data_IF_378072320848
#
_entry.id   IF_378072320848
#
_cell.length_a   1.000
_cell.length_b   1.000
_cell.length_c   1.000
_cell.angle_alpha   90.00
_cell.angle_beta   90.00
_cell.angle_gamma   90.00
#
_symmetry.space_group_name_H-M   'P 1'
#
loop_
_entity.id
_entity.type
_entity.pdbx_description
1 polymer ?
#
# COMPACT_ATOMS: atom_id res chain seq x y z
N UNK A 1 -46.05 13.36 -12.29
CA UNK A 1 -45.60 14.99 -13.30
C UNK A 1 -43.96 14.62 -14.07
N UNK A 2 -44.14 14.37 -14.80
CA UNK A 2 -43.47 14.33 -15.86
C UNK A 2 -43.66 14.48 -17.40
N UNK A 3 -43.55 15.69 -17.94
CA UNK A 3 -43.88 16.07 -19.06
C UNK A 3 -42.72 16.75 -20.41
N UNK A 4 -43.27 16.92 -21.09
CA UNK A 4 -42.31 17.00 -22.66
C UNK A 4 -42.51 16.28 -23.63
N UNK A 5 -43.22 15.83 -24.55
CA UNK A 5 -43.74 17.06 -25.98
C UNK A 5 -42.36 16.93 -27.08
N UNK A 6 -42.54 16.12 -28.19
CA UNK A 6 -42.06 17.18 -29.27
C UNK A 6 -42.74 16.14 -30.34
N UNK A 7 -43.67 16.71 -31.12
CA UNK A 7 -44.32 16.30 -32.58
C UNK A 7 -43.35 17.00 -33.79
N UNK A 8 -43.41 16.28 -34.58
CA UNK A 8 -42.97 17.11 -36.06
C UNK A 8 -43.05 15.74 -37.24
N UNK A 9 -44.03 16.82 -37.31
CA UNK A 9 -44.28 15.95 -39.08
C UNK A 9 -44.64 16.89 -40.32
N UNK A 10 -43.55 15.92 -41.75
CA UNK A 10 -44.38 17.37 -42.80
C UNK A 10 -43.67 15.66 -44.16
N UNK A 11 -45.07 16.15 -44.52
CA UNK A 11 -45.49 15.29 -45.93
C UNK A 11 -45.00 15.80 -47.23
N UNK A 12 -44.25 15.13 -48.25
CA UNK A 12 -44.49 15.23 -49.71
C UNK A 12 -44.50 14.02 -50.13
N UNK A 13 -45.76 14.49 -50.92
CA UNK A 13 -45.74 13.23 -52.24
C UNK A 13 -45.12 13.73 -53.67
N UNK A 14 -44.76 13.53 -54.83
CA UNK A 14 -44.88 12.31 -55.47
C UNK A 14 -44.43 12.28 -56.86
N UNK A 15 -43.82 11.38 -57.45
CA UNK A 15 -44.05 10.82 -59.15
C UNK A 15 -42.71 10.08 -59.35
N UNK A 16 -43.39 9.66 -60.35
CA UNK A 16 -43.06 8.15 -60.99
C UNK A 16 -42.09 8.01 -62.13
N UNK A 17 -40.76 7.15 -62.54
CA UNK A 17 -40.77 6.48 -63.59
C UNK A 17 -40.35 5.47 -63.85
N UNK A 18 -40.63 4.19 -64.29
CA UNK A 18 -40.76 3.04 -64.79
C UNK A 18 -39.08 3.03 -66.09
N UNK A 19 -37.85 2.25 -65.59
CA UNK A 19 -37.48 1.80 -66.74
C UNK A 19 -36.74 0.19 -66.00
N UNK A 20 -37.28 -0.61 -66.96
CA UNK A 20 -36.92 -2.18 -66.84
C UNK A 20 -35.09 -2.37 -67.57
N UNK A 21 -34.47 -3.26 -67.03
CA UNK A 21 -33.64 -4.09 -67.55
C UNK A 21 -33.25 -5.10 -66.07
N UNK A 22 -33.11 -6.57 -66.84
CA UNK A 22 -32.29 -7.61 -65.67
C UNK A 22 -31.02 -7.61 -65.76
N UNK A 23 -30.34 -8.06 -64.97
CA UNK A 23 -29.06 -8.69 -64.92
C UNK A 23 -28.70 -9.31 -63.57
N UNK A 24 -28.77 -10.57 -63.73
CA UNK A 24 -28.72 -11.63 -62.89
C UNK A 24 -26.86 -11.17 -62.01
N UNK A 25 -26.61 -11.35 -60.55
CA UNK A 25 -25.91 -11.79 -60.07
C UNK A 25 -26.15 -12.16 -58.48
N UNK A 26 -25.91 -13.63 -57.61
CA UNK A 26 -25.60 -13.72 -56.55
C UNK A 26 -26.19 -12.57 -55.45
N UNK A 27 -27.13 -14.07 -54.76
CA UNK A 27 -27.33 -13.89 -53.12
C UNK A 27 -25.96 -14.09 -51.83
N UNK A 28 -26.08 -13.22 -51.08
CA UNK A 28 -24.79 -13.28 -50.05
C UNK A 28 -25.90 -14.05 -48.83
N UNK A 29 -25.44 -15.37 -48.12
CA UNK A 29 -26.35 -15.61 -46.99
C UNK A 29 -26.02 -15.20 -46.11
N UNK A 30 -27.37 -15.14 -45.05
CA UNK A 30 -27.55 -14.36 -43.59
C UNK A 30 -26.04 -14.46 -43.24
N UNK A 31 -25.44 -13.41 -42.49
CA UNK A 31 -24.37 -13.52 -41.58
C UNK A 31 -25.24 -13.50 -40.26
N UNK A 32 -24.40 -14.93 -39.44
CA UNK A 32 -24.69 -15.09 -38.14
C UNK A 32 -24.62 -13.69 -37.37
N UNK A 33 -25.57 -13.23 -36.68
CA UNK A 33 -25.32 -12.50 -35.56
C UNK A 33 -24.46 -12.62 -34.27
N UNK A 34 -23.30 -11.89 -34.20
CA UNK A 34 -22.47 -11.88 -33.41
C UNK A 34 -22.87 -11.59 -32.05
N UNK A 35 -22.29 -11.86 -30.91
CA UNK A 35 -23.33 -11.36 -29.40
C UNK A 35 -22.73 -10.11 -29.19
N UNK A 36 -23.96 -9.11 -29.07
CA UNK A 36 -23.72 -7.45 -28.88
C UNK A 36 -23.30 -7.55 -28.00
N UNK A 37 -22.38 -6.97 -27.70
CA UNK A 37 -21.43 -5.87 -26.77
C UNK A 37 -22.41 -5.46 -25.55
N UNK A 38 -22.44 -5.54 -24.78
CA UNK A 38 -23.56 -4.52 -23.50
C UNK A 38 -23.37 -3.45 -23.38
N UNK A 39 -24.33 -2.70 -23.74
CA UNK A 39 -24.32 -1.21 -23.87
C UNK A 39 -23.97 -0.58 -22.40
N UNK A 40 -23.12 0.41 -22.75
CA UNK A 40 -22.51 0.84 -21.89
C UNK A 40 -23.34 1.50 -20.76
N UNK A 41 -24.51 1.20 -20.36
CA UNK A 41 -25.86 1.36 -19.83
C UNK A 41 -26.22 0.83 -19.03
N UNK A 42 -26.04 -0.60 -19.28
CA UNK A 42 -26.25 -1.54 -18.57
C UNK A 42 -25.23 -1.74 -17.63
N UNK A 43 -23.72 -1.77 -17.91
CA UNK A 43 -22.82 -1.76 -16.90
C UNK A 43 -22.41 -0.45 -16.38
N UNK A 44 -23.43 0.59 -15.80
CA UNK A 44 -23.23 1.80 -15.07
C UNK A 44 -24.26 1.27 -13.92
N UNK A 45 -25.56 0.98 -14.54
CA UNK A 45 -26.49 0.46 -13.53
C UNK A 45 -26.12 -1.00 -12.96
N UNK A 46 -25.39 -2.08 -13.68
CA UNK A 46 -25.03 -3.08 -12.44
C UNK A 46 -24.25 -2.46 -11.55
N UNK A 47 -23.13 -1.91 -11.78
CA UNK A 47 -22.02 -1.41 -11.06
C UNK A 47 -22.68 -0.44 -9.85
N UNK A 48 -24.23 0.30 -9.98
CA UNK A 48 -24.82 1.16 -8.87
C UNK A 48 -25.07 0.59 -8.37
N UNK A 49 -26.21 -1.00 -8.83
CA UNK A 49 -26.84 -1.99 -8.40
C UNK A 49 -26.14 -2.88 -7.35
N UNK A 50 -24.63 -3.13 -7.63
CA UNK A 50 -23.73 -4.04 -6.25
C UNK A 50 -23.08 -2.44 -5.71
N UNK A 51 -23.26 -1.69 -5.78
CA UNK A 51 -22.62 -0.71 -4.45
C UNK A 51 -23.80 -0.20 -3.59
N UNK A 52 -25.05 -0.41 -3.84
CA UNK A 52 -26.13 -0.26 -3.00
C UNK A 52 -26.19 -1.63 -2.08
N UNK A 53 -26.30 -2.84 -2.70
CA UNK A 53 -26.01 -3.69 -2.13
C UNK A 53 -25.09 -4.24 -1.01
N UNK A 54 -23.79 -3.64 -1.39
CA UNK A 54 -22.65 -3.61 -0.67
C UNK A 54 -22.98 -2.55 0.95
N UNK A 55 -23.43 -1.80 0.60
CA UNK A 55 -23.72 -0.55 1.35
C UNK A 55 -24.93 -0.90 2.58
N UNK A 56 -25.45 -2.11 2.47
CA UNK A 56 -27.05 -2.65 2.45
C UNK A 56 -26.24 -3.76 3.54
N UNK A 57 -25.32 -4.24 3.09
CA UNK A 57 -24.48 -5.35 4.11
C UNK A 57 -23.42 -4.94 4.99
N UNK A 58 -22.77 -4.09 4.72
CA UNK A 58 -21.88 -3.47 5.66
C UNK A 58 -22.80 -2.57 6.82
N UNK A 59 -24.11 -2.15 6.72
CA UNK A 59 -24.92 -1.77 7.41
C UNK A 59 -25.74 -2.70 8.81
N UNK A 60 -25.61 -3.77 7.61
CA UNK A 60 -26.44 -4.94 8.47
C UNK A 60 -25.17 -6.05 9.21
N UNK A 61 -23.77 -5.91 8.97
CA UNK A 61 -22.93 -6.56 9.54
C UNK A 61 -23.00 -5.51 10.68
N UNK A 62 -22.90 -3.95 10.91
CA UNK A 62 -22.85 -3.20 12.01
C UNK A 62 -23.53 -3.49 13.25
N UNK A 63 -25.21 -3.89 12.76
CA UNK A 63 -26.28 -4.26 13.37
C UNK A 63 -26.16 -5.53 14.33
N UNK A 64 -24.97 -6.10 14.05
CA UNK A 64 -24.87 -7.95 14.29
C UNK A 64 -23.91 -7.46 15.04
N UNK A 65 -23.07 -7.00 15.59
CA UNK A 65 -22.46 -6.95 16.58
C UNK A 65 -22.61 -6.14 17.44
N UNK A 66 -23.56 -5.05 17.66
CA UNK A 66 -24.02 -4.27 19.00
C UNK A 66 -22.91 -2.81 18.89
N UNK A 67 -23.19 -2.23 20.09
CA UNK A 67 -22.73 -0.40 20.00
C UNK A 67 -20.61 -0.92 20.05
N UNK A 68 -20.74 -2.23 20.66
CA UNK A 68 -19.18 -2.40 21.45
C UNK A 68 -18.62 -3.27 20.23
N UNK A 69 -19.33 -3.61 19.05
CA UNK A 69 -18.37 -4.12 18.54
C UNK A 69 -18.01 -5.70 18.41
N UNK A 70 -18.72 -6.50 19.11
CA UNK A 70 -18.54 -7.66 19.87
C UNK A 70 -17.97 -7.73 20.63
N UNK A 71 -16.79 -6.81 21.25
CA UNK A 71 -15.91 -6.93 21.95
C UNK A 71 -14.84 -7.24 21.58
N UNK A 72 -13.60 -6.68 22.77
CA UNK A 72 -12.44 -7.27 21.86
C UNK A 72 -11.71 -8.65 22.23
N UNK A 73 -11.47 -9.13 21.02
CA UNK A 73 -11.25 -10.26 21.39
C UNK A 73 -9.46 -10.28 22.19
N UNK A 74 -9.35 -11.52 23.09
CA UNK A 74 -7.71 -11.21 23.34
C UNK A 74 -7.24 -12.41 23.09
N UNK A 75 -6.06 -11.72 23.23
CA UNK A 75 -5.03 -13.01 22.66
C UNK A 75 -4.83 -13.53 21.29
N UNK A 76 -5.28 -12.36 20.56
CA UNK A 76 -5.74 -12.39 18.65
C UNK A 76 -4.83 -11.59 18.44
N UNK A 77 -3.61 -11.19 17.69
CA UNK A 77 -2.96 -10.60 17.04
C UNK A 77 -3.12 -10.81 15.22
N UNK A 78 -3.41 -9.62 14.49
CA UNK A 78 -3.47 -10.23 13.03
C UNK A 78 -2.84 -8.59 12.64
N UNK A 79 -1.73 -9.31 11.59
CA UNK A 79 -1.00 -8.21 10.92
C UNK A 79 -1.43 -8.08 9.30
N UNK A 80 -1.77 -6.91 9.09
CA UNK A 80 -1.53 -6.70 7.65
C UNK A 80 -0.38 -5.71 7.62
N UNK A 81 0.73 -6.54 6.18
CA UNK A 81 1.63 -5.57 5.46
C UNK A 81 1.36 -4.46 4.48
N UNK A 82 1.11 -3.32 4.10
CA UNK A 82 0.75 -2.22 3.47
C UNK A 82 2.20 -1.30 2.75
N UNK A 83 1.90 -1.45 1.92
CA UNK A 83 2.88 -0.45 0.84
C UNK A 83 2.73 0.94 0.95
N UNK A 84 2.98 2.01 1.38
CA UNK A 84 2.78 3.38 1.23
C UNK A 84 4.11 4.40 0.74
N UNK A 85 4.18 5.22 -0.32
CA UNK A 85 5.29 6.29 -0.75
C UNK A 85 4.56 6.99 -2.35
N UNK A 86 5.47 7.24 -2.65
CA UNK A 86 5.03 8.08 -3.94
C UNK A 86 5.92 7.68 -4.94
N UNK A 87 5.34 7.77 -6.03
CA UNK A 87 6.21 7.89 -7.49
C UNK A 87 6.38 9.59 -8.18
N UNK A 88 7.10 9.56 -8.80
CA UNK A 88 7.17 11.34 -9.20
C UNK A 88 7.66 11.22 -10.69
N UNK A 89 7.38 11.76 -11.70
CA UNK A 89 7.85 12.02 -13.20
C UNK A 89 8.01 13.85 -13.12
N UNK A 90 9.59 14.31 -13.77
CA UNK A 90 9.62 15.44 -14.27
C UNK A 90 9.15 15.60 -15.45
N UNK A 91 8.65 16.81 -15.45
CA UNK A 91 7.95 17.39 -16.82
C UNK A 91 8.98 17.60 -17.86
N UNK A 92 10.44 17.73 -17.47
CA UNK A 92 11.38 18.15 -18.26
C UNK A 92 11.49 19.91 -18.44
N UNK A 93 10.34 20.21 -18.00
CA UNK A 93 10.26 21.83 -17.88
C UNK A 93 9.29 22.43 -17.17
N UNK A 94 9.61 23.32 -16.71
CA UNK A 94 8.51 23.99 -15.59
C UNK A 94 7.12 24.82 -16.14
N UNK A 95 6.14 24.28 -15.89
CA UNK A 95 5.11 24.62 -16.44
C UNK A 95 5.13 26.46 -16.19
N UNK A 96 4.58 26.99 -16.73
CA UNK A 96 4.56 28.60 -16.80
C UNK A 96 3.46 29.16 -16.08
N UNK A 97 2.28 28.31 -16.24
CA UNK A 97 1.40 28.97 -15.41
C UNK A 97 1.39 28.58 -14.00
N UNK A 98 1.66 27.70 -13.24
CA UNK A 98 1.98 27.47 -12.07
C UNK A 98 3.24 27.93 -11.23
N UNK A 99 4.26 27.38 -12.27
CA UNK A 99 5.72 27.32 -11.77
C UNK A 99 5.73 25.71 -11.84
N UNK A 100 5.11 24.57 -11.56
CA UNK A 100 5.08 22.88 -11.26
C UNK A 100 5.79 22.53 -11.89
N UNK A 101 6.98 21.40 -11.53
CA UNK A 101 8.07 20.90 -12.79
C UNK A 101 8.29 19.75 -12.22
N UNK A 102 6.94 18.93 -11.37
CA UNK A 102 7.01 17.20 -11.48
C UNK A 102 5.10 17.23 -11.71
N UNK A 103 4.60 16.18 -11.66
CA UNK A 103 3.99 15.28 -11.63
C UNK A 103 4.14 14.39 -10.62
N UNK A 104 3.19 14.11 -9.48
CA UNK A 104 3.38 13.03 -8.54
C UNK A 104 2.52 12.45 -8.04
N UNK A 105 2.50 11.35 -7.83
CA UNK A 105 1.43 10.37 -7.07
C UNK A 105 1.81 9.86 -5.77
N UNK A 106 0.64 10.39 -4.92
CA UNK A 106 1.31 9.15 -3.36
C UNK A 106 0.08 8.47 -3.00
N UNK A 107 0.65 7.05 -2.78
CA UNK A 107 -0.48 6.23 -2.38
C UNK A 107 -0.40 5.54 -1.36
N UNK A 108 -1.36 4.00 -0.88
CA UNK A 108 -0.79 3.48 0.20
C UNK A 108 -1.62 1.88 -0.04
N UNK A 109 -1.20 1.30 -0.34
CA UNK A 109 -1.29 0.05 -1.62
C UNK A 109 -1.43 -1.26 0.12
N UNK A 110 -1.81 -2.26 -0.18
CA UNK A 110 -1.62 -3.87 0.34
C UNK A 110 -0.38 -4.48 -0.12
N UNK A 111 0.25 -4.77 0.98
CA UNK A 111 1.44 -5.08 -0.17
C UNK A 111 1.12 -7.01 -0.40
N UNK A 112 -0.07 -7.75 -0.05
CA UNK A 112 -0.43 -8.49 -1.06
C UNK A 112 -1.97 -8.02 -1.78
N UNK A 113 -2.02 -9.14 -2.92
CA UNK A 113 -3.27 -8.47 -3.29
C UNK A 113 -4.97 -8.91 -2.60
N UNK A 114 -5.05 -8.32 -1.50
CA UNK A 114 -6.08 -8.11 -0.93
C UNK A 114 -7.13 -6.96 -1.03
N UNK A 115 -8.74 -7.05 -0.56
CA UNK A 115 -9.21 -5.51 -0.64
C UNK A 115 -9.03 -5.25 0.57
N UNK A 116 -8.34 -4.29 0.67
CA UNK A 116 -8.11 -3.27 1.93
C UNK A 116 -9.48 -2.83 2.32
N UNK A 117 -10.60 -2.47 1.45
CA UNK A 117 -11.70 -1.86 1.40
C UNK A 117 -13.12 -2.40 2.67
N UNK A 118 -12.25 -3.65 2.65
CA UNK A 118 -13.01 -4.39 3.59
C UNK A 118 -12.65 -4.56 4.80
N UNK A 119 -11.62 -3.60 5.25
CA UNK A 119 -11.81 -3.32 6.45
C UNK A 119 -11.11 -1.82 7.24
N UNK A 120 -10.57 -1.42 5.71
CA UNK A 120 -10.15 0.39 5.30
C UNK A 120 -11.91 0.97 5.45
N UNK A 121 -11.74 2.35 6.10
CA UNK A 121 -13.10 3.21 5.58
C UNK A 121 -12.91 4.15 4.91
N UNK A 122 -11.80 4.74 5.40
CA UNK A 122 -10.90 5.78 4.17
C UNK A 122 -9.53 6.10 4.77
N UNK A 123 -8.82 6.69 3.94
CA UNK A 123 -7.37 7.05 4.03
C UNK A 123 -7.64 8.58 3.55
N UNK A 124 -7.07 9.71 4.36
CA UNK A 124 -6.76 10.82 4.77
C UNK A 124 -5.31 10.51 4.18
N UNK A 125 -4.82 11.97 3.14
CA UNK A 125 -3.63 12.29 2.87
C UNK A 125 -3.80 14.06 2.91
N UNK A 126 -2.89 14.51 4.03
CA UNK A 126 -2.84 15.92 4.71
C UNK A 126 -1.53 16.37 3.75
N UNK A 127 -1.99 16.84 3.11
CA UNK A 127 -0.72 17.93 1.81
C UNK A 127 -0.41 18.79 2.49
N UNK A 128 0.71 19.46 2.21
CA UNK A 128 1.14 21.04 2.58
C UNK A 128 -0.01 21.98 2.34
N UNK A 129 -0.32 23.02 3.15
CA UNK A 129 -1.01 24.12 2.96
C UNK A 129 -1.24 24.90 2.13
N UNK A 130 0.15 24.67 1.02
CA UNK A 130 -0.08 25.77 0.26
C UNK A 130 -0.96 25.00 -1.37
N UNK A 131 -1.75 23.53 -1.34
CA UNK A 131 -2.34 23.24 -1.64
C UNK A 131 -3.82 23.51 -1.65
N UNK A 132 -4.89 23.88 -2.65
CA UNK A 132 -6.08 24.36 -2.27
C UNK A 132 -6.78 22.71 -1.63
N UNK A 133 -7.68 22.21 -0.60
CA UNK A 133 -8.04 21.51 0.09
C UNK A 133 -6.88 20.56 0.57
N UNK A 134 -5.90 21.16 1.62
CA UNK A 134 -4.76 20.10 1.89
C UNK A 134 -4.98 18.74 2.11
N UNK A 135 -6.30 18.74 2.98
CA UNK A 135 -7.13 17.27 3.29
C UNK A 135 -7.77 16.64 2.66
N UNK A 136 -7.05 15.72 1.20
CA UNK A 136 -7.33 14.65 0.27
C UNK A 136 -8.34 13.31 1.50
N UNK A 137 -9.61 13.21 1.18
CA UNK A 137 -10.13 11.57 1.31
C UNK A 137 -10.35 11.10 0.06
N UNK A 138 -9.61 9.49 0.49
CA UNK A 138 -10.13 8.85 -0.41
C UNK A 138 -10.92 7.42 0.64
N UNK A 139 -11.91 6.98 -0.05
CA UNK A 139 -13.32 6.11 0.25
C UNK A 139 -12.79 4.03 0.04
N UNK A 140 -12.46 4.76 -1.41
CA UNK A 140 -12.27 3.19 -2.18
C UNK A 140 -10.75 3.18 -2.51
N UNK A 141 -10.71 1.87 -3.00
CA UNK A 141 -9.30 1.62 -3.67
C UNK A 141 -9.64 2.00 -5.44
N UNK A 142 -8.41 2.93 -6.23
CA UNK A 142 -6.81 2.33 -5.53
C UNK A 142 -7.05 4.04 -4.77
N UNK A 143 -6.12 3.67 -3.63
CA UNK A 143 -5.95 4.97 -2.58
C UNK A 143 -4.78 4.98 -2.60
N UNK A 144 -5.05 6.32 -3.76
CA UNK A 144 -3.99 7.16 -4.54
C UNK A 144 -4.35 8.56 -4.73
N UNK A 145 -3.27 9.48 -5.18
CA UNK A 145 -3.92 11.12 -4.99
C UNK A 145 -2.44 11.77 -5.96
N UNK A 146 -3.23 12.09 -6.98
CA UNK A 146 -2.40 12.40 -8.13
C UNK A 146 -2.28 13.79 -7.94
N UNK A 147 -1.10 14.40 -7.70
CA UNK A 147 -0.98 16.42 -8.03
C UNK A 147 0.29 16.36 -8.76
N UNK A 148 0.35 17.99 -8.55
CA UNK A 148 1.60 18.32 -9.85
C UNK A 148 2.06 19.29 -8.00
N UNK A 149 3.22 19.68 -8.31
CA UNK A 149 4.51 20.39 -7.52
C UNK A 149 5.98 20.52 -8.08
N UNK A 150 6.43 21.31 -6.81
CA UNK A 150 7.67 21.84 -7.45
C UNK A 150 8.85 21.32 -6.07
N UNK A 151 8.23 21.04 -4.77
CA UNK A 151 9.23 21.31 -3.74
C UNK A 151 8.20 19.63 -2.85
N UNK A 152 9.76 19.32 -2.06
CA UNK A 152 9.75 17.98 -1.13
C UNK A 152 8.98 18.59 0.10
N UNK A 153 7.61 17.87 0.63
CA UNK A 153 7.32 18.06 2.10
C UNK A 153 6.83 17.12 2.42
N UNK A 154 6.39 16.69 3.75
CA UNK A 154 5.83 15.60 4.38
C UNK A 154 4.22 15.45 4.15
N UNK A 155 3.68 14.65 4.05
CA UNK A 155 2.55 13.96 3.84
C UNK A 155 2.22 13.13 4.82
N UNK A 156 0.81 14.04 5.67
CA UNK A 156 0.38 12.91 6.62
C UNK A 156 -0.43 11.92 6.06
N UNK A 157 -0.15 10.71 6.34
CA UNK A 157 -1.49 9.64 6.00
C UNK A 157 -2.21 9.03 7.14
N UNK A 158 -3.73 9.25 7.19
CA UNK A 158 -4.36 9.02 8.13
C UNK A 158 -5.51 7.91 7.47
N UNK A 159 -4.81 6.20 7.93
CA UNK A 159 -5.81 5.55 7.73
C UNK A 159 -6.94 5.14 8.74
N UNK A 160 -8.18 5.55 8.62
CA UNK A 160 -9.14 5.17 8.99
C UNK A 160 -10.17 3.48 9.27
N UNK A 161 -10.22 2.99 9.78
CA UNK A 161 -11.14 1.56 9.77
C UNK A 161 -12.86 1.62 9.65
N UNK A 162 -13.29 0.82 9.54
CA UNK A 162 -14.41 0.36 9.50
C UNK A 162 -15.29 0.29 10.49
N UNK A 163 -14.59 -0.11 11.73
CA UNK A 163 -14.66 -0.15 12.96
C UNK A 163 -14.38 1.01 13.75
N UNK A 164 -15.26 2.22 14.37
CA UNK A 164 -14.62 3.73 14.96
C UNK A 164 -13.58 3.64 15.93
N UNK A 165 -13.95 1.89 16.89
CA UNK A 165 -13.44 1.45 17.93
C UNK A 165 -12.35 1.28 17.74
N UNK A 166 -11.63 1.08 16.53
CA UNK A 166 -10.40 1.08 16.25
C UNK A 166 -9.38 2.15 16.01
N UNK A 167 -8.35 2.18 16.42
CA UNK A 167 -7.67 3.50 16.12
C UNK A 167 -6.80 3.83 14.87
N UNK A 168 -7.42 4.74 14.42
CA UNK A 168 -6.31 4.58 13.14
C UNK A 168 -5.16 5.27 12.97
N UNK A 169 -4.59 4.65 12.30
CA UNK A 169 -2.99 4.36 11.72
C UNK A 169 -2.77 6.00 11.07
N UNK A 170 -1.46 6.57 11.16
CA UNK A 170 -0.89 7.29 10.97
C UNK A 170 0.64 7.40 10.56
N UNK A 171 1.22 7.75 9.25
CA UNK A 171 1.91 7.27 8.67
C UNK A 171 2.47 8.91 7.96
N UNK A 172 3.77 9.27 7.84
CA UNK A 172 5.03 10.11 7.57
C UNK A 172 5.00 9.75 6.68
N UNK A 173 4.82 10.87 5.15
CA UNK A 173 5.91 10.06 4.12
C UNK A 173 6.50 11.30 3.49
N UNK A 174 7.82 12.26 3.68
CA UNK A 174 7.96 12.66 2.94
C UNK A 174 8.15 12.52 1.11
N UNK A 175 7.44 13.47 0.47
CA UNK A 175 7.46 13.61 -0.96
C UNK A 175 8.15 13.78 -1.54
N UNK A 176 9.02 12.69 -2.16
CA UNK A 176 10.26 12.91 -3.04
C UNK A 176 9.81 13.08 -4.35
N UNK A 177 10.82 14.43 -5.01
CA UNK A 177 10.59 14.81 -6.05
C UNK A 177 11.88 14.32 -7.02
N UNK A 178 13.19 14.94 -6.73
CA UNK A 178 14.57 14.90 -7.06
C UNK A 178 14.80 13.34 -7.11
N UNK A 179 16.17 13.37 -8.21
CA UNK A 179 16.64 11.79 -8.41
C UNK A 179 17.79 12.19 -7.39
N UNK A 180 18.18 11.42 -6.77
CA UNK A 180 19.90 11.06 -6.24
C UNK A 180 20.78 11.02 -7.74
N UNK A 181 21.84 10.99 -7.76
CA UNK A 181 23.06 11.22 -8.73
C UNK A 181 22.84 10.02 -9.25
N UNK A 182 23.17 8.96 -8.67
CA UNK A 182 22.69 7.37 -9.08
C UNK A 182 21.59 6.62 -10.12
N UNK A 183 20.93 7.60 -9.72
CA UNK A 183 19.27 7.09 -10.74
C UNK A 183 19.32 8.00 -11.77
N UNK A 184 19.88 8.99 -12.06
CA UNK A 184 19.89 9.68 -13.17
C UNK A 184 20.89 8.82 -13.97
N UNK A 185 22.23 8.20 -13.75
CA UNK A 185 22.97 7.35 -14.88
C UNK A 185 22.57 6.15 -15.31
N UNK A 186 21.62 5.52 -14.52
CA UNK A 186 20.60 4.41 -15.13
C UNK A 186 19.65 4.87 -15.73
N UNK A 187 19.42 6.28 -16.58
CA UNK A 187 18.42 6.61 -17.00
C UNK A 187 16.88 6.69 -16.48
N UNK A 188 16.46 6.26 -15.20
CA UNK A 188 15.33 6.15 -14.33
C UNK A 188 14.39 6.90 -14.66
N UNK A 189 13.98 7.40 -15.53
CA UNK A 189 12.56 8.59 -15.51
C UNK A 189 11.89 9.11 -14.33
N UNK A 190 11.38 8.07 -13.64
CA UNK A 190 10.92 8.34 -12.26
C UNK A 190 11.33 7.84 -11.69
N UNK A 191 10.92 8.90 -10.38
CA UNK A 191 11.60 8.70 -8.92
C UNK A 191 10.25 8.17 -8.18
N UNK A 192 10.70 7.33 -7.66
CA UNK A 192 10.18 6.17 -6.38
C UNK A 192 10.51 6.19 -5.43
N UNK A 193 9.44 6.45 -4.03
CA UNK A 193 10.18 6.69 -3.06
C UNK A 193 8.53 5.97 -2.43
N UNK A 194 8.99 4.59 -2.27
CA UNK A 194 8.27 3.23 -1.48
C UNK A 194 8.41 2.67 0.17
N UNK A 195 7.80 2.50 1.11
CA UNK A 195 8.22 2.13 2.41
C UNK A 195 6.97 1.20 2.95
N UNK A 196 7.73 -0.18 3.39
CA UNK A 196 7.17 -1.20 3.71
C UNK A 196 7.09 -0.84 5.23
N UNK A 197 5.34 -1.54 5.50
CA UNK A 197 5.31 -1.13 6.82
C UNK A 197 4.01 -2.09 7.32
N UNK A 198 3.58 -2.53 8.74
CA UNK A 198 2.85 -3.53 9.05
C UNK A 198 1.40 -2.88 9.81
N UNK A 199 0.34 -2.85 9.80
CA UNK A 199 -0.73 -2.65 10.52
C UNK A 199 -1.04 -4.09 11.34
N UNK A 200 -0.42 -3.68 13.02
CA UNK A 200 -1.23 -4.78 14.08
C UNK A 200 -2.26 -4.32 14.57
N UNK A 201 -3.13 -4.85 14.54
CA UNK A 201 -3.83 -5.18 15.01
C UNK A 201 -4.10 -6.12 16.71
N UNK A 202 -3.73 -5.68 17.48
CA UNK A 202 -3.59 -6.30 19.10
C UNK A 202 -4.90 -6.15 19.62
N UNK A 203 -5.90 -7.41 20.12
CA UNK A 203 -6.85 -7.59 20.79
C UNK A 203 -7.79 -7.01 19.69
N UNK A 204 -7.60 -7.36 18.78
CA UNK A 204 -9.30 -6.73 17.49
C UNK A 204 -10.56 -6.85 18.41
N UNK A 205 -11.44 -6.14 18.23
CA UNK A 205 -12.89 -6.24 18.18
C UNK A 205 -13.44 -7.47 17.03
N UNK A 206 -14.52 -8.04 17.94
CA UNK A 206 -15.03 -9.10 17.23
C UNK A 206 -15.54 -9.14 15.53
N UNK A 207 -16.09 -7.46 15.14
CA UNK A 207 -16.20 -7.33 13.95
C UNK A 207 -15.28 -7.39 13.40
N UNK A 208 -13.67 -6.44 13.70
CA UNK A 208 -12.14 -5.83 12.96
C UNK A 208 -11.92 -7.27 12.67
N UNK A 209 -12.28 -8.45 13.63
CA UNK A 209 -11.59 -9.49 13.33
C UNK A 209 -11.72 -10.44 12.35
N UNK A 210 -13.41 -10.39 11.87
CA UNK A 210 -13.90 -10.98 10.76
C UNK A 210 -13.77 -10.38 9.56
N UNK A 211 -13.87 -8.70 9.49
CA UNK A 211 -13.39 -7.70 8.15
C UNK A 211 -11.90 -8.08 8.29
N UNK A 212 -10.95 -8.39 8.92
CA UNK A 212 -9.69 -9.31 8.37
C UNK A 212 -8.87 -10.23 7.93
N UNK A 213 -9.93 -11.35 8.51
CA UNK A 213 -9.92 -12.62 7.83
C UNK A 213 -10.69 -13.01 7.13
N UNK A 214 -11.86 -12.30 6.81
CA UNK A 214 -12.90 -12.61 5.23
C UNK A 214 -12.92 -12.00 4.17
N UNK A 215 -11.25 -10.95 4.09
CA UNK A 215 -10.80 -10.41 3.31
C UNK A 215 -10.53 -10.69 1.97
N UNK A 216 -11.37 -10.87 0.75
CA UNK A 216 -10.99 -11.45 -0.80
C UNK A 216 -9.85 -11.05 -1.35
N UNK A 217 -9.24 -11.44 -2.27
CA UNK A 217 -8.18 -11.22 -3.18
C UNK A 217 -8.87 -10.25 -4.40
N UNK A 218 -8.46 -9.44 -4.70
CA UNK A 218 -9.46 -8.49 -5.58
C UNK A 218 -8.65 -8.82 -7.36
N UNK A 219 -7.71 -9.48 -7.29
CA UNK A 219 -7.54 -10.47 -8.53
C UNK A 219 -6.65 -11.09 -8.97
N UNK A 220 -6.95 -12.06 -9.49
CA UNK A 220 -5.71 -13.44 -9.53
C UNK A 220 -4.53 -13.29 -9.87
N UNK A 221 -3.96 -11.74 -10.03
CA UNK A 221 -2.33 -11.59 -10.04
C UNK A 221 -1.66 -11.10 -8.63
N UNK A 222 -0.35 -11.30 -8.70
CA UNK A 222 0.15 -10.44 -7.30
C UNK A 222 0.21 -9.51 -8.08
N UNK A 223 0.11 -8.35 -6.85
CA UNK A 223 0.31 -6.88 -7.60
C UNK A 223 1.77 -6.72 -7.22
N UNK A 224 2.33 -5.66 -8.66
CA UNK A 224 3.73 -5.51 -8.62
C UNK A 224 4.09 -4.66 -7.62
N UNK A 225 4.80 -5.05 -7.02
CA UNK A 225 5.69 -3.69 -6.31
C UNK A 225 6.61 -3.06 -7.45
N UNK A 226 6.80 -1.71 -7.09
CA UNK A 226 7.82 -1.45 -7.95
C UNK A 226 9.35 -1.58 -7.59
N UNK A 227 9.35 -1.55 -6.04
CA UNK A 227 11.10 -1.77 -4.59
C UNK A 227 10.31 -3.05 -4.74
N UNK A 228 11.09 -4.18 -4.79
CA UNK A 228 11.62 -5.35 -4.69
C UNK A 228 12.29 -5.90 -3.52
N UNK A 229 10.84 -5.46 -2.32
CA UNK A 229 11.17 -5.74 -1.16
C UNK A 229 11.68 -6.76 -0.52
N UNK A 230 11.74 -8.14 -0.98
CA UNK A 230 12.14 -9.11 -1.08
C UNK A 230 13.61 -9.72 -1.00
N UNK A 231 14.55 -9.14 -2.03
CA UNK A 231 15.51 -8.68 -1.96
C UNK A 231 16.26 -8.06 -1.18
N UNK A 232 15.76 -6.91 -0.64
CA UNK A 232 16.35 -6.12 0.18
C UNK A 232 16.16 -6.70 1.45
N UNK A 233 14.67 -7.34 1.60
CA UNK A 233 14.76 -8.09 3.07
C UNK A 233 15.76 -9.44 2.89
N UNK A 234 16.18 -9.62 2.22
CA UNK A 234 17.05 -11.05 2.34
C UNK A 234 18.99 -10.30 2.68
N UNK A 235 19.12 -8.84 1.87
CA UNK A 235 20.35 -8.62 1.88
C UNK A 235 20.52 -8.08 3.36
N UNK A 236 19.06 -7.20 3.46
CA UNK A 236 19.28 -6.58 4.80
C UNK A 236 19.22 -7.79 5.84
N UNK A 237 18.76 -9.34 5.75
CA UNK A 237 18.94 -10.36 7.00
C UNK A 237 20.71 -10.92 7.25
N UNK A 238 21.40 -10.67 5.75
CA UNK A 238 22.19 -11.15 5.65
C UNK A 238 23.04 -10.27 6.18
N UNK A 239 23.01 -8.88 6.21
CA UNK A 239 23.89 -7.76 7.11
C UNK A 239 23.64 -7.94 8.63
N UNK A 240 22.94 -8.32 8.90
CA UNK A 240 22.44 -8.73 9.86
C UNK A 240 23.02 -9.69 10.69
N UNK A 241 22.76 -10.92 10.41
CA UNK A 241 23.71 -12.47 10.33
C UNK A 241 24.79 -12.03 10.40
N UNK A 242 25.55 -11.25 9.60
CA UNK A 242 27.12 -11.24 9.71
C UNK A 242 27.55 -10.05 10.82
N UNK A 243 27.12 -9.19 11.13
CA UNK A 243 27.15 -8.23 12.71
C UNK A 243 26.64 -8.96 13.29
N UNK A 244 25.95 -9.65 14.00
CA UNK A 244 25.61 -10.48 14.99
C UNK A 244 26.61 -11.58 14.90
N UNK A 245 27.02 -12.78 14.03
CA UNK A 245 28.30 -13.46 13.92
C UNK A 245 29.75 -12.90 14.76
N UNK A 246 29.51 -11.85 13.66
CA UNK A 246 31.41 -10.80 14.18
C UNK A 246 31.17 -9.92 15.59
N UNK A 247 30.12 -9.74 16.02
CA UNK A 247 30.10 -9.02 17.38
C UNK A 247 30.12 -10.41 18.60
N UNK A 248 29.30 -11.58 17.93
CA UNK A 248 29.61 -13.27 19.11
C UNK A 248 31.04 -13.60 18.72
N UNK A 249 31.88 -13.67 17.45
CA UNK A 249 32.60 -13.86 17.94
C UNK A 249 34.22 -13.32 18.65
N UNK A 250 33.88 -11.66 19.15
CA UNK A 250 34.54 -10.76 19.62
C UNK A 250 34.07 -11.02 20.71
N UNK A 251 33.03 -11.27 21.59
CA UNK A 251 32.38 -11.66 23.04
C UNK A 251 33.03 -12.34 23.38
N UNK A 252 33.51 -13.81 22.41
CA UNK A 252 34.08 -15.11 22.41
C UNK A 252 35.55 -14.82 23.07
N UNK A 253 35.72 -14.15 21.59
CA UNK A 253 37.48 -14.11 22.24
C UNK A 253 37.83 -12.90 23.77
N UNK A 254 36.93 -12.01 23.91
CA UNK A 254 37.15 -11.38 25.13
C UNK A 254 37.08 -12.03 26.71
N UNK A 255 35.80 -13.16 26.23
CA UNK A 255 35.61 -13.98 27.19
C UNK A 255 36.86 -14.91 27.25
N UNK A 256 37.52 -15.17 26.38
CA UNK A 256 38.36 -16.13 26.53
C UNK A 256 39.91 -15.56 27.32
N UNK A 257 40.08 -14.50 26.88
CA UNK A 257 41.40 -13.49 27.24
C UNK A 257 40.94 -12.80 28.52
N UNK A 258 39.75 -12.73 29.27
CA UNK A 258 39.45 -12.50 30.58
C UNK A 258 39.82 -13.89 31.41
N UNK A 259 39.43 -15.12 30.93
CA UNK A 259 39.56 -16.31 31.45
C UNK A 259 40.92 -16.19 31.75
N UNK A 260 41.86 -16.40 30.62
CA UNK A 260 43.21 -16.72 31.14
C UNK A 260 44.23 -15.63 31.66
N UNK A 261 43.31 -14.08 31.77
CA UNK A 261 44.07 -13.39 32.52
C UNK A 261 43.40 -13.95 34.29
N UNK A 262 41.83 -14.05 34.38
CA UNK A 262 41.69 -14.77 35.92
C UNK A 262 42.91 -15.53 36.06
N UNK A 263 42.88 -16.60 35.30
CA UNK A 263 43.58 -17.60 35.63
C UNK A 263 45.31 -17.08 35.94
N UNK A 264 45.88 -16.52 35.26
CA UNK A 264 47.38 -15.81 35.33
C UNK A 264 47.16 -15.07 36.52
N UNK A 265 46.25 -14.45 36.51
CA UNK A 265 46.09 -13.95 38.03
C UNK A 265 46.36 -14.50 39.46
N UNK A 266 45.27 -15.53 39.44
CA UNK A 266 45.02 -16.82 40.58
C UNK A 266 46.58 -17.36 40.44
N UNK A 267 47.58 -17.72 39.58
CA UNK A 267 48.55 -18.47 39.49
C UNK A 267 49.81 -17.56 40.22
N UNK A 268 49.79 -16.79 39.54
CA UNK A 268 50.79 -15.33 40.70
C UNK A 268 50.02 -15.08 41.70
N UNK A 269 49.26 -14.50 42.43
CA UNK A 269 48.64 -15.19 43.76
C UNK A 269 48.99 -16.12 45.03
N UNK A 270 48.19 -17.06 43.94
CA UNK A 270 49.18 -18.44 44.93
C UNK A 270 50.39 -18.68 45.30
N UNK A 271 51.37 -18.49 44.24
CA UNK A 271 52.58 -17.99 44.17
C UNK A 271 53.69 -16.90 45.36
N UNK A 272 52.83 -15.56 45.11
CA UNK A 272 53.21 -14.70 46.06
C UNK A 272 52.89 -15.58 47.51
N UNK A 273 51.57 -15.97 47.56
CA UNK A 273 51.44 -16.77 49.02
C UNK A 273 52.20 -17.76 49.82
N UNK A 274 52.77 -18.34 48.60
CA UNK A 274 54.00 -19.29 49.33
C UNK A 274 54.89 -18.81 49.47
N UNK A 275 55.57 -17.79 48.78
CA UNK A 275 56.70 -16.97 49.09
C UNK A 275 56.98 -16.64 50.36
N UNK A 276 55.50 -15.35 50.67
CA UNK A 276 55.31 -14.93 52.14
C UNK A 276 55.49 -16.07 53.23
N UNK A 277 55.01 -16.82 53.13
CA UNK A 277 54.90 -18.12 54.14
C UNK A 277 56.25 -18.96 54.24
N UNK A 278 57.35 -18.79 53.03
CA UNK A 278 58.07 -19.64 53.38
C UNK A 278 59.15 -18.93 54.04
N UNK A 279 59.51 -17.10 53.76
CA UNK A 279 59.57 -16.06 54.62
C UNK A 279 59.19 -15.63 56.04
N UNK A 280 58.08 -16.11 56.38
CA UNK A 280 57.91 -16.41 57.73
C UNK A 280 58.35 -17.58 58.91
N UNK A 281 58.89 -18.71 57.86
CA UNK A 281 59.31 -19.93 58.15
C UNK A 281 60.78 -19.55 58.63
N UNK A 282 61.61 -18.55 57.95
CA UNK A 282 63.40 -18.12 58.42
C UNK A 282 63.12 -17.00 59.66
N UNK A 283 62.48 -16.92 60.05
CA UNK A 283 62.17 -15.59 61.13
C UNK A 283 61.92 -16.35 62.32
N UNK A 284 61.53 -17.77 62.82
CA UNK A 284 61.66 -18.65 63.84
C UNK A 284 63.10 -19.37 63.77
#
# INVERSE_FOLDING_TARGET
MCGCWARGLVSGTAAAALTHSLTHSLTPNPSESGPELPSNRGLKCQQQQRRRRRGDEMFKRMAEFGPDSGGRVKGVTIVKPIVYGNVARYFGKKREEDGHTHQWTVYVKPYRNEDMSAYVKKIQFKLHESYGNPLRVVTKPPYEITETGWGEFEIIIKIFFIDPNERPVTLYHLLKLFQSDSNVMLGKKTVVSEFYDEMIFQDPTAMMQQLLTTSRQLTLGAYKHETEFAELEVKTREKLEAAKKKTSFEIAEFKERLKASREAINYLKSEIKKIEEDDQGKET
#
